data_IF_891645223084
#
_entry.id   IF_891645223084
#
_cell.length_a   1.000
_cell.length_b   1.000
_cell.length_c   1.000
_cell.angle_alpha   90.00
_cell.angle_beta   90.00
_cell.angle_gamma   90.00
#
_symmetry.space_group_name_H-M   'P 1'
#
loop_
_entity.id
_entity.type
_entity.pdbx_description
1 polymer ?
#
# COMPACT_ATOMS: atom_id res chain seq x y z
N UNK A 1 -48.35 9.45 74.61
CA UNK A 1 -47.49 10.45 73.28
C UNK A 1 -46.57 9.29 72.60
N UNK A 2 -47.16 8.53 71.53
CA UNK A 2 -46.23 7.65 70.87
C UNK A 2 -45.99 8.54 69.72
N UNK A 3 -44.84 8.72 69.63
CA UNK A 3 -44.24 8.83 68.21
C UNK A 3 -43.66 7.89 67.04
N UNK A 4 -44.40 7.87 65.69
CA UNK A 4 -44.00 6.64 64.90
C UNK A 4 -43.29 7.39 64.26
N UNK A 5 -42.19 6.95 63.50
CA UNK A 5 -40.90 7.21 63.07
C UNK A 5 -41.37 6.25 61.97
N UNK A 6 -41.43 7.02 60.15
CA UNK A 6 -41.83 6.33 59.30
C UNK A 6 -40.40 6.49 58.32
N UNK A 7 -39.75 5.18 58.18
CA UNK A 7 -38.49 4.83 57.45
C UNK A 7 -38.67 5.13 55.63
N UNK A 8 -38.60 6.18 55.16
CA UNK A 8 -38.01 5.98 53.83
C UNK A 8 -37.03 4.81 53.58
N UNK A 9 -37.79 3.81 52.59
CA UNK A 9 -37.01 2.78 52.02
C UNK A 9 -36.43 3.11 50.61
N UNK A 10 -35.26 3.88 50.68
CA UNK A 10 -34.55 4.49 49.13
C UNK A 10 -34.17 2.46 48.67
N UNK A 11 -35.19 2.68 47.57
CA UNK A 11 -34.87 1.15 46.21
C UNK A 11 -33.70 2.00 45.22
N UNK A 12 -32.77 1.42 45.74
CA UNK A 12 -31.30 1.86 44.40
C UNK A 12 -31.80 0.76 43.06
N UNK A 13 -32.17 1.67 42.26
CA UNK A 13 -32.32 0.43 41.00
C UNK A 13 -31.13 1.09 40.50
N UNK A 14 -30.34 -0.07 40.15
CA UNK A 14 -29.00 -0.39 39.55
C UNK A 14 -29.20 -0.50 38.42
N UNK A 15 -29.09 -0.27 37.22
CA UNK A 15 -29.72 -0.54 35.97
C UNK A 15 -28.12 -1.18 35.26
N UNK A 16 -28.15 -1.67 34.65
CA UNK A 16 -27.19 -2.77 34.15
C UNK A 16 -26.65 -2.02 32.99
N UNK A 17 -25.52 -1.01 33.03
CA UNK A 17 -24.52 -1.00 32.12
C UNK A 17 -24.03 -1.45 30.56
N UNK A 18 -25.05 -1.02 30.03
CA UNK A 18 -24.31 -2.23 28.60
C UNK A 18 -23.21 -1.68 28.23
N UNK A 19 -22.19 -2.53 28.57
CA UNK A 19 -21.30 -2.19 27.49
C UNK A 19 -21.09 -2.40 26.56
N UNK A 20 -21.25 -1.78 25.43
CA UNK A 20 -21.13 -1.36 24.01
C UNK A 20 -19.46 -2.27 24.04
N UNK A 21 -19.46 -3.80 23.49
CA UNK A 21 -18.28 -3.95 22.89
C UNK A 21 -18.02 -3.19 21.74
N UNK A 22 -17.18 -2.15 21.62
CA UNK A 22 -16.88 -1.41 20.25
C UNK A 22 -15.69 -2.69 19.82
N UNK A 23 -16.07 -3.48 18.52
CA UNK A 23 -15.66 -4.20 17.77
C UNK A 23 -14.35 -3.40 17.44
N UNK A 24 -13.01 -3.50 18.34
CA UNK A 24 -12.11 -2.72 18.00
C UNK A 24 -11.62 -3.53 16.44
N UNK A 25 -11.88 -3.08 15.07
CA UNK A 25 -11.36 -2.86 13.89
C UNK A 25 -10.46 -2.34 14.34
N UNK A 26 -9.11 -2.83 14.69
CA UNK A 26 -7.81 -2.04 14.37
C UNK A 26 -7.62 -1.26 13.20
N UNK A 27 -8.40 -0.09 13.18
CA UNK A 27 -8.23 0.68 11.56
C UNK A 27 -6.62 0.49 11.50
N UNK A 28 -5.80 -0.49 10.89
CA UNK A 28 -4.90 -0.08 10.16
C UNK A 28 -4.34 1.09 9.30
N UNK A 29 -3.61 1.64 9.41
CA UNK A 29 -3.22 3.30 9.15
C UNK A 29 -2.45 2.54 7.89
N UNK A 30 -3.16 3.14 7.01
CA UNK A 30 -3.20 3.50 5.65
C UNK A 30 -2.17 4.37 5.30
N UNK A 31 -0.60 4.19 4.65
CA UNK A 31 0.08 5.88 4.79
C UNK A 31 0.19 5.73 2.44
N UNK A 32 -0.50 4.87 2.18
CA UNK A 32 -0.80 4.94 0.59
C UNK A 32 -2.04 4.53 0.70
N UNK A 33 -2.90 5.46 -0.33
CA UNK A 33 -4.06 4.51 -0.96
C UNK A 33 -3.98 4.92 -1.97
N UNK A 34 -3.97 4.00 -3.49
CA UNK A 34 -3.72 4.85 -4.78
C UNK A 34 -5.54 4.19 -5.96
N UNK A 35 -5.79 5.16 -6.46
CA UNK A 35 -7.00 4.48 -7.79
C UNK A 35 -6.25 4.72 -9.17
N UNK A 36 -5.15 4.85 -9.25
CA UNK A 36 -4.33 4.62 -10.32
C UNK A 36 -2.98 4.33 -10.72
N UNK A 37 -2.20 4.18 -11.34
CA UNK A 37 -1.02 4.39 -11.88
C UNK A 37 -0.52 4.89 -13.14
N UNK A 38 0.92 5.10 -13.16
CA UNK A 38 1.17 5.47 -14.89
C UNK A 38 2.26 4.81 -15.19
N UNK A 39 1.61 3.84 -16.34
CA UNK A 39 2.55 3.20 -17.70
C UNK A 39 4.10 3.87 -17.72
N UNK A 40 5.03 3.16 -17.97
CA UNK A 40 5.94 3.63 -18.28
C UNK A 40 6.08 3.97 -19.46
N UNK A 41 6.50 5.31 -19.80
CA UNK A 41 6.61 6.25 -21.39
C UNK A 41 7.70 7.07 -21.63
N UNK A 42 8.08 7.12 -22.79
CA UNK A 42 8.72 8.65 -22.90
C UNK A 42 10.50 8.50 -22.31
N UNK A 43 10.42 9.86 -21.50
CA UNK A 43 12.12 9.79 -21.21
C UNK A 43 12.50 9.13 -19.36
N UNK A 44 10.91 8.17 -19.59
CA UNK A 44 10.99 7.45 -18.15
C UNK A 44 11.59 5.95 -18.93
N UNK A 45 11.61 5.56 -19.71
CA UNK A 45 12.07 4.41 -20.00
C UNK A 45 13.59 4.46 -20.15
N UNK A 46 13.97 3.27 -20.08
CA UNK A 46 15.49 2.57 -19.51
C UNK A 46 15.88 3.31 -18.39
N UNK A 47 17.65 3.73 -17.95
CA UNK A 47 18.27 4.14 -16.97
C UNK A 47 18.39 5.79 -16.76
N UNK A 48 17.95 6.05 -18.30
CA UNK A 48 18.41 7.76 -18.59
C UNK A 48 17.58 8.61 -17.31
N UNK A 49 16.61 7.68 -16.42
CA UNK A 49 15.41 8.90 -16.13
C UNK A 49 14.67 7.67 -14.95
N UNK A 50 15.80 7.55 -13.67
CA UNK A 50 15.22 6.79 -12.69
C UNK A 50 14.50 7.26 -11.62
N UNK A 51 13.53 6.98 -11.05
CA UNK A 51 12.58 7.50 -10.06
C UNK A 51 12.81 6.50 -8.52
N UNK A 52 13.30 8.02 -7.85
CA UNK A 52 14.08 6.96 -6.18
C UNK A 52 14.77 5.91 -6.48
N UNK A 53 15.92 6.04 -7.83
CA UNK A 53 17.00 4.86 -8.19
C UNK A 53 16.12 3.28 -8.57
N UNK A 54 14.69 3.88 -8.95
CA UNK A 54 14.30 2.43 -9.79
C UNK A 54 14.73 3.02 -11.30
N UNK A 55 15.19 2.09 -12.46
CA UNK A 55 14.91 2.22 -13.56
C UNK A 55 13.63 2.01 -14.27
N UNK A 56 13.18 3.00 -15.14
CA UNK A 56 12.21 2.56 -16.35
C UNK A 56 12.24 1.16 -17.31
N UNK A 57 10.96 0.67 -16.95
CA UNK A 57 11.80 -0.69 -18.59
C UNK A 57 11.83 -0.12 -19.48
N UNK A 58 12.95 -0.35 -20.12
CA UNK A 58 13.10 -0.28 -22.06
C UNK A 58 12.15 -0.36 -23.39
N UNK A 59 10.97 -0.92 -22.15
CA UNK A 59 9.79 -0.50 -23.82
C UNK A 59 8.54 0.61 -23.12
N UNK A 60 7.42 0.99 -23.61
CA UNK A 60 6.48 1.82 -23.23
C UNK A 60 5.86 0.16 -22.80
N UNK A 61 4.62 1.06 -21.98
CA UNK A 61 3.99 -0.27 -21.05
C UNK A 61 2.78 0.87 -20.72
N UNK A 62 1.75 0.30 -20.93
CA UNK A 62 0.68 0.78 -20.54
C UNK A 62 -0.46 0.13 -19.68
N UNK A 63 -1.47 0.37 -18.67
CA UNK A 63 -2.95 -0.55 -18.22
C UNK A 63 -3.99 0.01 -18.44
N UNK A 64 -4.92 -0.29 -18.13
CA UNK A 64 -6.45 -0.41 -17.72
C UNK A 64 -6.58 0.24 -16.35
N UNK A 65 -5.93 -0.29 -15.53
CA UNK A 65 -6.72 0.21 -14.43
C UNK A 65 -5.60 -0.48 -13.13
N UNK A 66 -5.12 0.46 -12.03
CA UNK A 66 -4.46 0.00 -10.91
C UNK A 66 -4.96 0.78 -9.98
N UNK A 67 -5.24 -0.25 -8.78
CA UNK A 67 -5.80 0.19 -7.47
C UNK A 67 -4.82 -0.58 -6.44
N UNK A 68 -4.80 0.08 -5.24
CA UNK A 68 -4.04 -0.74 -4.29
C UNK A 68 -3.89 0.41 -2.91
N UNK A 69 -3.20 -0.49 -1.89
CA UNK A 69 -2.79 0.49 -0.65
C UNK A 69 -1.91 -0.09 -0.15
N UNK A 70 -1.18 0.67 1.05
CA UNK A 70 -0.35 0.32 1.89
C UNK A 70 -0.54 0.62 3.26
N UNK A 71 -0.39 -0.61 4.02
CA UNK A 71 -0.63 0.05 5.48
C UNK A 71 0.59 -0.17 6.16
N UNK A 72 0.42 0.98 7.26
CA UNK A 72 1.58 1.21 8.39
C UNK A 72 2.90 -0.09 9.15
N UNK A 73 1.86 -1.43 8.62
CA UNK A 73 2.34 -2.39 9.65
C UNK A 73 3.01 -3.49 8.07
N UNK A 74 2.93 -2.50 7.00
CA UNK A 74 3.60 -2.93 5.88
C UNK A 74 3.00 -4.06 4.69
N UNK A 75 1.68 -3.85 5.31
CA UNK A 75 0.79 -5.09 3.92
C UNK A 75 0.46 -4.55 3.00
N UNK A 76 1.13 -4.13 1.92
CA UNK A 76 0.53 -3.93 0.74
C UNK A 76 -0.59 -5.08 -0.55
N UNK A 77 -1.33 -4.32 -0.51
CA UNK A 77 -2.17 -4.86 -2.10
C UNK A 77 -2.06 -4.01 -2.95
N UNK A 78 -2.11 -4.81 -4.07
CA UNK A 78 -2.07 -4.04 -5.60
C UNK A 78 -2.96 -4.78 -6.24
N UNK A 79 -3.79 -4.58 -7.22
CA UNK A 79 -4.55 -5.34 -8.20
C UNK A 79 -4.51 -4.28 -9.47
N UNK A 80 -3.63 -5.11 -10.56
CA UNK A 80 -3.30 -4.14 -11.38
C UNK A 80 -4.19 -5.01 -12.59
N UNK A 81 -4.69 -4.51 -13.71
CA UNK A 81 -5.33 -4.79 -14.60
C UNK A 81 -5.16 -4.49 -16.18
N UNK A 82 -4.53 -5.16 -16.85
CA UNK A 82 -4.20 -4.71 -18.08
C UNK A 82 -2.81 -3.83 -18.51
N UNK A 83 -2.06 -4.26 -17.47
CA UNK A 83 -0.49 -4.02 -17.42
C UNK A 83 0.47 -4.84 -18.98
N UNK A 84 0.46 -3.89 -19.99
CA UNK A 84 0.80 -4.47 -20.70
C UNK A 84 1.68 -4.14 -21.56
N UNK A 85 2.50 -4.04 -22.85
CA UNK A 85 3.52 -3.50 -23.68
C UNK A 85 2.92 -2.64 -24.86
N UNK A 86 2.68 -1.14 -24.95
CA UNK A 86 2.28 -0.49 -26.15
C UNK A 86 2.38 -1.50 -27.68
N UNK A 87 3.75 -1.41 -27.58
CA UNK A 87 4.39 -2.17 -29.18
C UNK A 87 3.04 -3.64 -29.18
N UNK A 88 2.38 -4.23 -28.31
CA UNK A 88 2.02 -5.31 -28.58
C UNK A 88 0.52 -5.58 -27.68
N UNK A 89 0.26 -5.12 -26.91
CA UNK A 89 -0.91 -5.36 -26.47
C UNK A 89 -0.86 -6.65 -25.55
N UNK A 90 0.07 -6.88 -25.15
CA UNK A 90 0.54 -8.27 -24.24
C UNK A 90 1.53 -8.01 -23.43
N UNK A 91 1.44 -8.90 -22.31
CA UNK A 91 2.44 -8.64 -21.41
C UNK A 91 3.52 -10.46 -21.36
N UNK A 92 4.50 -10.21 -21.80
CA UNK A 92 5.71 -11.05 -22.03
C UNK A 92 6.41 -11.19 -21.22
N UNK A 93 5.90 -10.97 -19.85
CA UNK A 93 6.63 -11.66 -18.26
C UNK A 93 5.50 -12.73 -17.65
N UNK A 94 5.72 -13.39 -17.09
CA UNK A 94 5.40 -14.46 -16.39
C UNK A 94 4.47 -14.22 -14.85
N UNK A 95 5.56 -13.05 -14.50
CA UNK A 95 5.55 -12.47 -12.85
C UNK A 95 5.91 -10.69 -12.71
N UNK A 96 5.42 -10.06 -11.90
CA UNK A 96 5.32 -9.13 -11.43
C UNK A 96 5.61 -8.82 -10.13
N UNK A 97 6.66 -7.80 -9.90
CA UNK A 97 6.95 -7.73 -8.23
C UNK A 97 6.32 -6.43 -8.15
N UNK A 98 6.37 -6.19 -6.54
CA UNK A 98 6.24 -4.62 -6.54
C UNK A 98 7.35 -4.22 -5.56
N UNK A 99 7.82 -2.76 -5.47
CA UNK A 99 8.76 -2.08 -5.16
C UNK A 99 8.40 -1.25 -4.56
N UNK A 100 8.58 -0.80 -3.11
CA UNK A 100 7.73 0.27 -2.00
C UNK A 100 8.82 0.82 -1.66
N UNK A 101 8.84 2.64 -2.19
CA UNK A 101 9.97 3.59 -2.06
C UNK A 101 9.44 4.50 -1.32
N UNK A 102 10.32 4.37 0.07
CA UNK A 102 9.93 5.54 1.15
C UNK A 102 11.59 6.20 0.92
N UNK A 103 10.69 7.26 1.40
CA UNK A 103 12.19 8.51 2.12
C UNK A 103 12.06 7.97 3.22
N UNK A 104 13.31 7.43 3.95
CA UNK A 104 13.83 7.51 5.50
C UNK A 104 14.34 8.24 5.79
N UNK A 105 15.23 8.62 7.33
CA UNK A 105 15.85 9.16 7.67
C UNK A 105 17.42 8.52 7.79
N UNK A 106 18.87 8.80 7.84
CA UNK A 106 19.58 8.54 7.97
C UNK A 106 19.86 8.81 9.51
N UNK A 107 20.98 8.23 9.98
CA UNK A 107 21.71 8.12 11.31
C UNK A 107 21.67 9.36 12.12
N UNK A 108 22.01 10.61 10.81
CA UNK A 108 22.03 11.99 11.55
C UNK A 108 19.96 12.47 12.17
N UNK A 109 19.31 11.44 11.18
CA UNK A 109 17.84 12.20 11.87
C UNK A 109 17.51 13.06 10.13
N UNK A 110 18.07 13.21 9.44
CA UNK A 110 18.11 13.73 7.79
C UNK A 110 17.05 12.77 7.09
N UNK A 111 16.20 13.79 6.22
CA UNK A 111 15.26 12.84 5.60
C UNK A 111 16.11 12.80 3.87
N UNK A 112 17.24 12.15 3.89
CA UNK A 112 17.59 12.02 2.63
C UNK A 112 17.93 10.84 2.24
N UNK A 113 17.54 9.87 3.08
CA UNK A 113 18.09 8.63 2.53
C UNK A 113 16.70 7.95 1.38
N UNK A 114 16.95 6.87 0.63
CA UNK A 114 16.01 6.18 -0.09
C UNK A 114 16.04 4.54 0.11
N UNK A 115 14.57 4.36 0.50
CA UNK A 115 14.44 2.81 0.95
C UNK A 115 13.66 2.12 0.05
N UNK A 116 14.34 0.92 -0.49
CA UNK A 116 13.41 0.31 -1.73
C UNK A 116 13.10 -1.16 -1.07
N UNK A 117 11.87 -0.92 -0.87
CA UNK A 117 11.53 -2.68 -0.14
C UNK A 117 10.90 -3.58 -1.53
N UNK A 118 11.25 -4.87 -1.62
CA UNK A 118 11.32 -5.58 -2.87
C UNK A 118 10.37 -6.54 -2.66
N UNK A 119 8.85 -6.61 -2.94
CA UNK A 119 8.21 -8.08 -2.78
C UNK A 119 8.90 -9.28 -3.46
N UNK A 120 8.27 -10.49 -3.14
CA UNK A 120 8.55 -11.78 -4.12
C UNK A 120 7.20 -11.73 -5.34
N UNK A 121 7.65 -12.36 -6.63
CA UNK A 121 7.05 -12.37 -7.72
C UNK A 121 5.62 -12.61 -7.47
N UNK A 122 4.66 -11.92 -8.15
CA UNK A 122 3.15 -13.00 -8.33
C UNK A 122 3.51 -12.98 -9.34
N UNK A 123 2.30 -13.74 -10.05
CA UNK A 123 1.95 -14.46 -11.46
C UNK A 123 1.18 -13.51 -11.75
N UNK A 124 1.52 -13.22 -13.03
CA UNK A 124 0.71 -12.19 -14.40
C UNK A 124 0.08 -13.05 -15.05
N UNK A 125 -0.87 -12.96 -15.73
CA UNK A 125 -1.35 -13.09 -16.74
C UNK A 125 -0.60 -12.19 -17.92
N UNK A 126 -0.97 -13.33 -19.47
CA UNK A 126 -0.37 -12.57 -20.73
C UNK A 126 -1.41 -11.42 -21.21
N UNK A 127 -2.51 -11.14 -20.38
CA UNK A 127 -3.32 -9.77 -20.47
C UNK A 127 -2.98 -8.77 -19.68
N UNK A 128 -1.54 -9.12 -19.04
CA UNK A 128 -1.22 -7.98 -17.83
C UNK A 128 -1.97 -8.05 -16.56
N UNK A 129 -2.76 -8.87 -16.43
CA UNK A 129 -3.52 -8.60 -14.52
C UNK A 129 -2.76 -9.50 -13.85
N UNK A 130 -2.88 -9.00 -12.87
CA UNK A 130 -1.99 -9.74 -11.53
C UNK A 130 -2.58 -8.98 -10.49
N UNK A 131 -3.11 -9.72 -9.13
CA UNK A 131 -3.23 -9.21 -7.83
C UNK A 131 -1.60 -9.53 -7.10
N UNK A 132 -1.04 -8.56 -5.89
CA UNK A 132 0.01 -8.67 -4.94
C UNK A 132 -0.70 -8.48 -4.03
N UNK A 133 -0.68 -9.19 -3.29
CA UNK A 133 -0.18 -9.68 -1.59
C UNK A 133 0.46 -9.42 -1.07
N UNK A 134 1.54 -8.46 -0.28
CA UNK A 134 2.65 -8.67 0.93
C UNK A 134 2.62 -8.07 1.95
N UNK A 135 3.50 -8.71 2.58
CA UNK A 135 3.80 -8.29 4.01
C UNK A 135 5.38 -7.30 3.84
N UNK A 136 5.68 -6.47 3.49
CA UNK A 136 6.82 -5.74 3.19
C UNK A 136 7.70 -4.89 4.38
N UNK A 137 8.72 -5.12 4.30
CA UNK A 137 9.41 -4.74 6.05
C UNK A 137 9.89 -3.05 5.64
N UNK A 138 8.55 -2.43 5.87
CA UNK A 138 9.35 -0.65 5.41
C UNK A 138 10.13 -0.06 6.62
N UNK A 139 11.04 0.78 6.13
CA UNK A 139 11.93 1.44 7.13
C UNK A 139 10.91 2.53 8.23
N UNK A 140 11.27 2.85 9.16
CA UNK A 140 10.64 3.37 10.07
C UNK A 140 11.35 5.05 9.90
N UNK A 141 11.25 6.07 9.56
CA UNK A 141 9.74 6.15 8.79
C UNK A 141 9.72 6.03 7.67
N UNK A 142 8.85 5.55 7.32
CA UNK A 142 8.71 5.66 5.93
C UNK A 142 7.52 6.60 5.34
N UNK A 143 8.25 7.41 4.51
CA UNK A 143 7.96 9.34 4.42
C UNK A 143 7.00 9.21 3.04
N UNK A 144 6.24 9.96 1.87
CA UNK A 144 6.10 9.62 1.24
C UNK A 144 5.66 8.63 0.06
N UNK A 145 5.45 7.18 0.81
CA UNK A 145 5.90 6.55 -0.17
C UNK A 145 5.01 6.35 -1.47
N UNK A 146 6.23 5.98 -2.26
CA UNK A 146 5.47 5.60 -4.07
C UNK A 146 5.73 3.67 -4.11
N UNK A 147 4.49 3.27 -4.89
CA UNK A 147 5.44 1.91 -5.60
C UNK A 147 4.99 2.04 -6.80
N UNK A 148 5.71 1.27 -7.18
CA UNK A 148 5.89 0.33 -8.78
C UNK A 148 5.75 -0.86 -8.87
N UNK A 149 5.32 -1.16 -9.78
CA UNK A 149 4.84 -2.61 -10.16
C UNK A 149 6.16 -3.27 -11.62
N UNK A 150 6.79 -3.90 -11.08
CA UNK A 150 8.04 -4.44 -11.95
C UNK A 150 8.55 -5.29 -12.84
N UNK A 151 9.28 -5.99 -13.41
CA UNK A 151 9.72 -6.65 -13.78
C UNK A 151 9.95 -7.94 -13.08
N UNK A 152 10.08 -9.40 -12.98
CA UNK A 152 10.39 -10.48 -11.75
C UNK A 152 11.75 -10.09 -11.70
N UNK A 153 12.74 -9.49 -12.08
CA UNK A 153 13.70 -9.29 -11.18
C UNK A 153 13.83 -7.65 -10.47
N UNK A 154 13.09 -7.06 -10.33
CA UNK A 154 12.93 -5.72 -9.94
C UNK A 154 14.00 -5.28 -10.33
N UNK A 155 14.30 -5.10 -11.63
CA UNK A 155 15.31 -3.85 -12.30
C UNK A 155 15.10 -2.87 -12.79
N UNK A 156 13.35 -3.20 -13.49
CA UNK A 156 12.87 -2.42 -14.19
C UNK A 156 11.21 -2.08 -13.77
N UNK A 157 10.74 -0.95 -13.70
CA UNK A 157 9.85 -0.76 -13.51
C UNK A 157 8.72 -0.46 -14.47
N UNK A 158 7.35 -1.01 -14.66
CA UNK A 158 6.43 -1.14 -15.92
C UNK A 158 5.10 0.23 -15.30
N UNK A 159 5.03 0.33 -13.85
CA UNK A 159 3.88 1.26 -13.62
C UNK A 159 4.39 1.81 -12.41
N UNK A 160 3.92 3.08 -11.97
CA UNK A 160 4.19 3.39 -10.84
C UNK A 160 2.74 4.33 -10.30
N UNK A 161 2.99 4.34 -8.74
CA UNK A 161 1.58 5.13 -8.94
C UNK A 161 1.65 6.35 -8.86
N UNK A 162 0.36 7.15 -9.31
CA UNK A 162 0.36 8.55 -9.34
C UNK A 162 -1.01 8.57 -8.78
N UNK A 163 -1.30 10.19 -9.21
CA UNK A 163 -2.36 10.23 -8.45
C UNK A 163 -3.80 9.55 -8.06
#
# INVERSE_FOLDING_TARGET
MRLRVAGVVCLLLALPATGSSQNGRSVEDKILEFGTMVGVAGPFRGSASNIRGVNGAGAAWTLMEATGELQTSGFLEIRVRGLVLVSTGLNPVPNFRAIVSCLTTDASGSVAAMSNVVTDPFPATSTGDADIEALVDLPTPCIAPIVFVTNPTGTGWFSVTGR
#
